data_IF_692981652217
#
_entry.id   IF_692981652217
#
_cell.length_a   1.000
_cell.length_b   1.000
_cell.length_c   1.000
_cell.angle_alpha   90.00
_cell.angle_beta   90.00
_cell.angle_gamma   90.00
#
_symmetry.space_group_name_H-M   'P 1'
#
loop_
_entity.id
_entity.type
_entity.pdbx_description
1 polymer ?
#
# COMPACT_ATOMS: atom_id res chain seq x y z
N UNK A 1 -1.24 10.34 22.12
CA UNK A 1 -1.27 11.78 21.00
C UNK A 1 -2.55 12.39 20.83
N UNK A 2 -2.90 13.24 20.14
CA UNK A 2 -4.23 13.89 19.89
C UNK A 2 -4.92 13.22 18.01
N UNK A 3 -5.32 12.11 17.87
CA UNK A 3 -5.61 11.67 16.93
C UNK A 3 -7.15 12.02 16.25
N UNK A 4 -7.54 11.85 15.45
CA UNK A 4 -8.92 11.44 14.86
C UNK A 4 -9.22 10.39 14.29
N UNK A 5 -10.45 9.68 14.25
CA UNK A 5 -10.62 7.95 14.24
C UNK A 5 -11.44 7.92 12.75
N UNK A 6 -10.80 6.98 11.84
CA UNK A 6 -12.11 6.68 10.89
C UNK A 6 -11.82 5.24 11.17
N UNK A 7 -12.91 4.82 10.34
CA UNK A 7 -13.78 3.69 11.45
C UNK A 7 -13.94 2.56 9.52
N UNK A 8 -13.73 1.67 9.66
CA UNK A 8 -13.50 0.95 8.77
C UNK A 8 -14.81 0.14 8.53
N UNK A 9 -15.05 -0.76 7.46
CA UNK A 9 -16.72 -1.43 7.24
C UNK A 9 -17.07 -1.96 8.19
N UNK A 10 -15.94 -3.37 9.05
CA UNK A 10 -16.22 -4.12 9.82
C UNK A 10 -15.39 -3.81 11.51
N UNK A 11 -15.63 -2.45 11.48
CA UNK A 11 -15.26 -1.78 12.78
C UNK A 11 -13.93 -1.50 13.13
N UNK A 12 -13.22 -1.87 12.08
CA UNK A 12 -12.17 -1.99 12.47
C UNK A 12 -11.38 0.04 12.85
N UNK A 13 -10.62 0.29 13.62
CA UNK A 13 -10.52 1.64 13.99
C UNK A 13 -9.14 2.05 13.20
N UNK A 14 -9.06 3.35 12.42
CA UNK A 14 -7.46 4.11 11.66
C UNK A 14 -7.51 5.02 12.50
N UNK A 15 -6.40 5.43 13.11
CA UNK A 15 -6.23 6.38 13.83
C UNK A 15 -5.26 7.38 13.00
N UNK A 16 -5.18 9.02 12.73
CA UNK A 16 -5.08 9.94 11.61
C UNK A 16 -4.72 10.63 12.29
N UNK A 17 -3.61 11.56 12.47
CA UNK A 17 -3.27 12.86 12.86
C UNK A 17 -3.53 14.43 11.66
N UNK A 18 -3.34 15.61 12.14
CA UNK A 18 -3.36 16.55 10.61
C UNK A 18 -2.57 16.36 10.28
N UNK A 19 -1.28 15.51 9.76
CA UNK A 19 0.08 15.51 8.68
C UNK A 19 -0.34 13.86 8.31
N UNK A 20 -0.38 12.88 8.98
CA UNK A 20 -0.75 11.32 8.81
C UNK A 20 -2.00 11.36 8.38
N UNK A 21 -2.72 11.38 6.99
CA UNK A 21 -3.90 11.13 6.79
C UNK A 21 -3.79 10.00 5.94
N UNK A 22 -4.35 9.21 5.48
CA UNK A 22 -4.58 8.03 3.72
C UNK A 22 -5.20 8.76 3.17
N UNK A 23 -5.30 8.19 1.72
CA UNK A 23 -6.10 8.38 0.93
C UNK A 23 -7.10 7.50 -0.10
N UNK A 24 -7.60 7.74 -0.53
CA UNK A 24 -8.42 6.05 -1.10
C UNK A 24 -7.60 5.55 -2.00
N UNK A 25 -6.66 5.60 -2.52
CA UNK A 25 -4.96 4.79 -3.26
C UNK A 25 -5.13 3.64 -2.53
N UNK A 26 -4.56 3.95 -1.21
CA UNK A 26 -3.95 2.83 -0.46
C UNK A 26 -5.08 1.78 0.18
N UNK A 27 -6.19 1.74 0.21
CA UNK A 27 -7.33 1.80 0.00
C UNK A 27 -7.66 0.58 -0.78
N UNK A 28 -7.51 1.43 -2.15
CA UNK A 28 -8.07 0.41 -3.56
C UNK A 28 -6.44 -0.19 -3.45
N UNK A 29 -5.36 -0.05 -3.04
CA UNK A 29 -3.93 -1.41 -3.15
C UNK A 29 -4.72 -2.54 -1.95
N UNK A 30 -5.06 -2.15 -0.88
CA UNK A 30 -5.25 -3.07 0.06
C UNK A 30 -5.84 -4.04 -0.33
N UNK A 31 -7.07 -3.70 -0.82
CA UNK A 31 -8.30 -4.98 -1.87
C UNK A 31 -7.59 -5.17 -2.93
N UNK A 32 -6.85 -4.93 -3.57
CA UNK A 32 -5.99 -5.21 -4.83
C UNK A 32 -5.10 -6.12 -4.28
N UNK A 33 -4.86 -6.21 -3.63
CA UNK A 33 -3.89 -7.32 -3.01
C UNK A 33 -3.98 -8.08 -2.16
N UNK A 34 -4.91 -8.07 -1.83
CA UNK A 34 -5.41 -8.88 -0.31
C UNK A 34 -4.84 -9.85 0.11
N UNK A 35 -4.33 -10.15 0.71
CA UNK A 35 -3.62 -11.88 1.85
C UNK A 35 -4.54 -12.29 1.75
N UNK A 36 -4.61 -13.69 1.85
CA UNK A 36 -5.42 -15.06 2.27
C UNK A 36 -5.19 -14.59 3.83
N UNK A 37 -6.03 -15.32 4.73
CA UNK A 37 -6.37 -15.08 6.16
C UNK A 37 -5.67 -15.05 6.79
N UNK A 38 -4.31 -16.39 6.18
CA UNK A 38 -3.37 -17.16 6.70
C UNK A 38 -2.06 -16.71 6.47
N UNK A 39 -1.44 -15.90 5.51
CA UNK A 39 -0.83 -15.33 4.71
C UNK A 39 0.38 -14.34 5.58
N UNK A 40 1.57 -14.53 4.90
CA UNK A 40 2.63 -13.97 5.81
C UNK A 40 2.80 -12.37 5.03
N UNK A 41 2.39 -11.49 5.68
CA UNK A 41 2.13 -10.28 4.82
C UNK A 41 3.11 -8.96 5.15
N UNK A 42 3.42 -7.99 4.53
CA UNK A 42 4.19 -6.93 4.64
C UNK A 42 3.79 -5.72 3.96
N UNK A 43 3.15 -4.78 5.38
CA UNK A 43 2.80 -3.48 4.49
C UNK A 43 4.12 -2.47 4.55
N UNK A 44 4.44 -2.19 3.39
CA UNK A 44 5.87 -1.04 3.23
C UNK A 44 5.28 0.44 2.68
N UNK A 45 6.04 1.38 3.31
CA UNK A 45 5.92 2.57 3.99
C UNK A 45 4.12 3.17 4.34
N UNK A 46 3.89 1.96 5.51
CA UNK A 46 2.59 1.81 6.21
C UNK A 46 1.95 2.95 6.50
N UNK A 47 2.97 4.35 6.42
CA UNK A 47 2.14 5.45 7.80
C UNK A 47 1.26 5.39 8.67
N UNK A 48 -0.23 5.54 9.01
CA UNK A 48 -0.45 4.98 10.07
C UNK A 48 -1.42 3.56 9.85
N UNK A 49 -0.62 2.73 8.77
CA UNK A 49 -1.20 1.45 9.25
C UNK A 49 -2.29 1.42 8.10
N UNK A 50 -2.94 2.17 7.44
CA UNK A 50 -4.61 1.72 6.55
C UNK A 50 -4.21 0.34 5.94
N UNK A 51 -3.41 0.16 5.14
CA UNK A 51 -3.43 -1.27 3.97
C UNK A 51 -3.31 -2.45 5.15
N UNK A 52 -2.40 -2.75 5.90
CA UNK A 52 -2.36 -3.87 6.98
C UNK A 52 -3.70 -3.70 8.33
N UNK A 53 -4.13 -2.33 8.24
CA UNK A 53 -5.26 -2.62 8.99
C UNK A 53 -7.19 -2.55 8.19
N UNK A 54 -6.86 -2.40 6.86
CA UNK A 54 -8.10 -3.12 5.90
C UNK A 54 -7.90 -4.79 5.97
N UNK A 55 -6.61 -4.57 5.54
CA UNK A 55 -6.72 -6.30 5.65
C UNK A 55 -7.31 -6.70 6.75
N UNK A 56 -6.72 -6.60 8.15
CA UNK A 56 -7.40 -7.20 9.17
C UNK A 56 -8.28 -6.81 9.26
N UNK A 57 -9.29 -5.67 8.95
CA UNK A 57 -11.04 -5.61 8.71
C UNK A 57 -11.37 -6.64 7.45
N UNK A 58 -10.79 -6.93 6.89
CA UNK A 58 -11.02 -8.15 5.68
C UNK A 58 -11.03 -9.30 6.23
N UNK A 59 -10.54 -9.72 7.18
CA UNK A 59 -10.62 -10.59 7.97
C UNK A 59 -8.51 -11.67 7.86
N UNK A 60 -8.23 -10.88 7.18
CA UNK A 60 -6.87 -11.20 7.30
C UNK A 60 -6.63 -11.67 8.92
N UNK A 61 -5.38 -13.02 9.20
CA UNK A 61 -5.10 -13.11 10.49
C UNK A 61 -3.87 -13.76 10.56
N UNK A 62 -3.11 -13.70 9.41
CA UNK A 62 -1.49 -14.41 9.63
C UNK A 62 -0.55 -12.93 9.82
N UNK A 63 0.33 -13.62 10.44
CA UNK A 63 1.16 -11.81 10.51
C UNK A 63 1.61 -11.33 9.63
N UNK A 64 1.80 -10.05 9.86
CA UNK A 64 1.51 -8.65 9.43
C UNK A 64 3.00 -7.98 10.03
N UNK A 65 3.95 -7.32 9.31
CA UNK A 65 5.15 -6.76 9.42
C UNK A 65 4.31 -5.01 8.78
N UNK A 66 4.05 -4.14 9.63
CA UNK A 66 3.73 -2.60 8.83
C UNK A 66 5.40 -2.01 9.45
N UNK A 67 5.61 -1.45 8.00
CA UNK A 67 7.01 -0.72 8.52
C UNK A 67 7.58 0.88 7.78
N UNK A 68 7.52 1.50 8.77
CA UNK A 68 7.50 2.98 8.67
C UNK A 68 8.32 3.55 9.45
N UNK A 69 9.17 4.62 8.10
CA UNK A 69 10.07 5.34 8.69
C UNK A 69 9.96 6.64 9.64
N UNK A 70 8.65 7.24 9.75
CA UNK A 70 7.89 8.57 10.40
C UNK A 70 7.74 7.96 12.02
N UNK A 71 8.26 8.35 12.73
CA UNK A 71 8.06 7.90 14.44
C UNK A 71 6.61 8.06 14.84
N UNK A 72 5.80 9.91 14.01
CA UNK A 72 4.78 9.81 14.38
C UNK A 72 3.62 8.85 13.76
N UNK A 73 3.71 8.66 12.36
CA UNK A 73 2.62 7.81 11.61
C UNK A 73 3.03 6.11 12.37
N UNK A 74 3.88 5.90 12.23
CA UNK A 74 4.00 4.30 13.81
C UNK A 74 3.62 4.26 14.89
N UNK A 75 3.58 5.61 15.69
CA UNK A 75 2.90 5.54 16.69
C UNK A 75 1.33 5.49 16.79
N UNK A 76 1.03 6.61 15.96
CA UNK A 76 -0.33 6.13 15.85
C UNK A 76 -0.97 4.25 15.31
N UNK A 77 -0.37 3.68 14.39
CA UNK A 77 -0.72 2.20 14.63
C UNK A 77 -0.09 1.41 15.42
N UNK A 78 0.64 1.41 16.12
CA UNK A 78 1.51 0.84 17.46
C UNK A 78 -0.22 1.24 18.24
N UNK A 79 -0.33 2.70 18.55
CA UNK A 79 -1.69 3.14 19.27
C UNK A 79 -2.87 1.87 18.49
N UNK A 80 -3.77 2.13 17.76
CA UNK A 80 -4.34 1.51 17.24
C UNK A 80 -4.70 -0.02 16.90
N UNK A 81 -3.32 -0.99 16.98
CA UNK A 81 -3.14 -2.44 17.34
C UNK A 81 -3.38 -2.42 18.72
N UNK A 82 -2.52 -1.81 19.64
CA UNK A 82 -2.59 -1.92 21.15
C UNK A 82 -3.92 -1.64 21.87
N UNK A 83 -5.36 -0.62 21.03
CA UNK A 83 -6.40 -0.65 22.11
C UNK A 83 -7.17 -1.43 21.27
N UNK A 84 -7.10 -1.95 20.21
CA UNK A 84 -8.08 -3.34 19.59
C UNK A 84 -7.64 -4.02 20.15
N UNK A 85 -6.83 -4.70 20.28
CA UNK A 85 -6.19 -5.89 20.59
C UNK A 85 -5.45 -6.85 19.21
N UNK A 86 -5.14 -5.99 18.41
CA UNK A 86 -5.06 -6.84 17.20
C UNK A 86 -3.03 -7.55 17.34
N UNK A 87 -3.12 -8.58 17.50
CA UNK A 87 -2.06 -9.29 17.92
C UNK A 87 -1.10 -9.54 16.73
N UNK A 88 -1.93 -9.74 15.50
CA UNK A 88 -1.04 -10.41 14.68
C UNK A 88 -0.06 -9.07 13.43
N UNK A 89 -0.81 -7.89 13.64
CA UNK A 89 -0.17 -6.71 12.86
C UNK A 89 0.98 -6.15 13.99
N UNK A 90 2.49 -6.16 13.25
CA UNK A 90 3.45 -5.64 14.22
C UNK A 90 3.98 -4.91 13.46
N UNK A 91 4.19 -3.45 13.73
CA UNK A 91 4.58 -2.31 13.04
C UNK A 91 5.66 -1.86 13.60
N UNK A 92 6.68 -1.77 13.14
CA UNK A 92 8.21 -1.54 12.68
C UNK A 92 8.32 0.05 12.29
N UNK A 93 8.83 0.85 13.05
CA UNK A 93 9.98 1.77 13.17
C UNK A 93 11.24 1.51 12.91
N UNK A 94 11.04 1.68 11.11
CA UNK A 94 12.26 1.29 10.33
C UNK A 94 12.41 1.96 8.94
N UNK A 95 14.12 2.02 8.67
CA UNK A 95 13.68 2.22 7.14
C UNK A 95 13.64 0.76 6.20
N UNK A 96 12.82 0.99 5.46
CA UNK A 96 12.96 -0.48 4.59
C UNK A 96 13.88 -0.83 3.81
N UNK A 97 15.00 0.18 3.59
CA UNK A 97 16.36 -0.41 2.89
C UNK A 97 17.49 -0.97 3.79
N UNK A 98 16.73 -0.95 4.99
CA UNK A 98 17.84 -1.63 5.88
C UNK A 98 16.65 -2.47 6.72
N UNK A 99 15.64 -2.97 6.67
CA UNK A 99 14.43 -3.78 7.44
C UNK A 99 14.92 -5.41 6.70
N UNK A 100 15.20 -6.22 7.47
CA UNK A 100 15.73 -7.48 7.46
C UNK A 100 14.70 -8.30 8.13
N UNK A 101 14.02 -8.34 8.91
CA UNK A 101 13.03 -9.63 9.43
C UNK A 101 12.64 -10.20 8.66
N UNK A 102 12.75 -11.53 8.47
CA UNK A 102 11.78 -12.72 7.76
C UNK A 102 11.86 -12.65 6.40
N UNK A 103 12.74 -12.09 6.17
CA UNK A 103 13.73 -12.55 4.85
C UNK A 103 13.18 -13.25 4.01
N UNK A 104 12.35 -13.26 2.44
CA UNK A 104 12.37 -14.78 1.98
C UNK A 104 10.83 -15.41 2.89
N UNK A 105 10.51 -14.90 3.41
CA UNK A 105 9.20 -15.36 4.42
C UNK A 105 7.56 -14.87 4.26
N UNK A 106 7.54 -13.35 3.38
CA UNK A 106 6.53 -13.37 3.29
C UNK A 106 5.78 -13.52 1.38
N UNK A 107 4.26 -13.65 1.83
CA UNK A 107 3.67 -14.21 0.75
C UNK A 107 2.81 -12.93 0.05
N UNK A 108 3.23 -11.90 0.49
CA UNK A 108 2.67 -10.48 0.22
C UNK A 108 3.26 -9.39 0.44
N UNK A 109 3.47 -8.92 -0.37
CA UNK A 109 4.08 -7.38 -0.21
C UNK A 109 3.11 -6.29 -0.39
N UNK A 110 2.86 -4.72 0.32
CA UNK A 110 2.40 -4.20 -0.34
C UNK A 110 3.11 -2.93 -0.01
N UNK A 111 3.13 -1.80 -0.98
CA UNK A 111 3.43 -0.52 -0.52
C UNK A 111 2.98 0.80 -1.89
N UNK A 112 2.43 1.54 -1.04
CA UNK A 112 1.65 2.61 -1.21
C UNK A 112 2.22 3.96 -0.99
N UNK A 113 3.81 4.07 -2.13
CA UNK A 113 4.95 4.89 -2.11
C UNK A 113 4.00 6.19 -1.69
N UNK A 114 4.97 7.18 -1.29
CA UNK A 114 4.77 8.60 -1.13
C UNK A 114 4.70 9.57 -2.38
N UNK A 115 4.03 9.74 -3.11
CA UNK A 115 3.30 10.65 -4.77
C UNK A 115 4.25 11.51 -4.57
N UNK A 116 5.64 11.73 -5.39
CA UNK A 116 6.18 12.84 -5.90
C UNK A 116 5.67 13.62 -6.93
N UNK A 117 4.80 14.72 -6.84
CA UNK A 117 4.62 16.08 -7.67
C UNK A 117 5.60 16.53 -8.04
N UNK A 118 6.45 16.39 -9.22
CA UNK A 118 6.74 17.40 -9.54
C UNK A 118 6.57 18.46 -10.57
N UNK A 119 5.92 19.63 -9.73
CA UNK A 119 5.17 19.99 -10.57
C UNK A 119 5.16 21.46 -10.14
N UNK A 120 4.90 23.01 -10.48
CA UNK A 120 4.83 24.24 -9.95
C UNK A 120 4.25 24.37 -8.63
N UNK A 121 3.05 24.05 -8.75
CA UNK A 121 1.81 24.45 -7.90
C UNK A 121 2.66 24.11 -6.09
N UNK A 122 3.75 22.85 -5.82
CA UNK A 122 4.17 22.82 -4.62
C UNK A 122 5.36 23.55 -4.20
N UNK A 123 5.56 24.99 -4.56
CA UNK A 123 6.45 25.77 -3.35
C UNK A 123 6.03 25.62 -2.16
N UNK A 124 5.42 25.80 -1.64
CA UNK A 124 4.44 25.97 -0.52
C UNK A 124 4.50 24.66 0.41
N UNK A 125 3.89 23.40 -0.84
CA UNK A 125 4.13 21.67 0.14
C UNK A 125 5.57 21.20 -0.48
N UNK A 126 6.10 21.86 -0.94
CA UNK A 126 7.47 21.69 -1.60
C UNK A 126 8.42 21.45 -0.64
N UNK A 127 8.53 21.57 0.94
CA UNK A 127 9.64 21.48 1.71
C UNK A 127 9.68 20.49 2.34
N UNK A 128 8.33 20.01 2.77
CA UNK A 128 7.74 18.23 3.27
C UNK A 128 8.00 17.56 2.65
N UNK A 129 7.22 17.89 0.82
CA UNK A 129 7.71 16.59 0.20
C UNK A 129 8.89 16.48 -0.60
N UNK A 130 9.97 17.08 -0.42
CA UNK A 130 11.10 17.39 -1.04
C UNK A 130 11.99 16.43 -0.38
N UNK A 131 11.88 16.00 1.12
CA UNK A 131 12.45 15.38 2.26
C UNK A 131 12.05 13.61 1.82
N UNK A 132 10.59 13.71 1.41
CA UNK A 132 10.10 12.29 1.15
C UNK A 132 11.19 11.76 -0.07
N UNK A 133 11.36 12.15 -1.39
CA UNK A 133 12.38 11.79 -2.73
C UNK A 133 13.63 11.52 -2.05
N UNK A 134 13.86 11.54 -0.97
CA UNK A 134 15.65 11.40 -0.04
C UNK A 134 15.36 10.00 0.26
N UNK A 135 14.09 10.13 0.91
CA UNK A 135 13.69 8.71 1.93
C UNK A 135 13.07 7.52 1.13
N UNK A 136 12.64 7.13 0.31
CA UNK A 136 12.02 5.95 -0.59
C UNK A 136 12.27 6.11 -2.08
N UNK A 137 12.90 5.17 -3.14
CA UNK A 137 12.39 5.04 -4.46
C UNK A 137 11.22 3.66 -4.73
N UNK A 138 10.88 3.97 -5.83
CA UNK A 138 10.93 2.76 -6.45
C UNK A 138 11.24 1.80 -6.93
N UNK A 139 12.91 1.91 -7.17
CA UNK A 139 13.99 0.76 -6.49
C UNK A 139 13.95 0.07 -5.49
N UNK A 140 14.54 1.06 -3.94
CA UNK A 140 14.42 0.57 -2.65
C UNK A 140 13.01 0.11 -1.95
N UNK A 141 11.77 0.13 -3.15
CA UNK A 141 10.66 -0.29 -2.71
C UNK A 141 11.05 -1.99 -3.33
N UNK A 142 11.65 -1.79 -4.45
CA UNK A 142 11.25 -3.24 -5.42
C UNK A 142 12.15 -4.18 -5.14
N UNK A 143 13.57 -3.65 -4.12
CA UNK A 143 14.86 -4.27 -3.79
C UNK A 143 14.60 -4.85 -2.60
N UNK A 144 13.82 -3.85 -1.33
CA UNK A 144 12.74 -4.85 -0.32
C UNK A 144 11.88 -5.71 -0.40
N UNK A 145 11.23 -5.73 -1.35
CA UNK A 145 9.88 -6.63 -1.72
C UNK A 145 10.86 -7.75 -1.86
N UNK A 146 11.63 -7.95 -3.33
CA UNK A 146 12.26 -8.68 -3.79
C UNK A 146 12.69 -9.85 -2.26
N UNK A 147 13.31 -9.24 -1.43
CA UNK A 147 14.51 -9.56 -0.57
C UNK A 147 13.27 -10.15 0.42
N UNK A 148 12.02 -9.89 0.89
CA UNK A 148 11.19 -10.35 1.70
C UNK A 148 10.27 -11.30 1.27
N UNK A 149 10.24 -11.01 0.28
CA UNK A 149 9.01 -12.13 -0.49
C UNK A 149 9.76 -13.83 -0.52
N UNK A 150 8.88 -15.03 -0.14
CA UNK A 150 9.17 -15.83 -0.83
C UNK A 150 9.27 -15.74 -2.25
N UNK A 151 9.61 -17.04 -3.23
CA UNK A 151 9.77 -17.45 -4.57
C UNK A 151 8.02 -17.40 -4.87
N UNK A 152 8.03 -16.69 -5.90
CA UNK A 152 6.43 -16.60 -6.12
C UNK A 152 5.53 -15.93 -5.19
N UNK A 153 6.33 -15.26 -4.47
CA UNK A 153 5.09 -14.48 -3.38
C UNK A 153 5.05 -13.03 -4.45
N UNK A 154 4.28 -12.31 -4.02
CA UNK A 154 3.91 -11.07 -4.99
C UNK A 154 4.12 -9.55 -3.97
N UNK A 155 4.06 -8.69 -4.77
CA UNK A 155 4.82 -7.14 -4.49
C UNK A 155 3.08 -6.30 -5.12
N UNK A 156 2.95 -5.63 -4.48
CA UNK A 156 2.13 -4.85 -5.37
C UNK A 156 2.05 -3.20 -4.67
N UNK A 157 2.05 -2.21 -5.43
CA UNK A 157 1.88 -1.09 -5.74
C UNK A 157 0.98 -0.55 -6.48
N UNK A 158 0.73 0.91 -5.65
CA UNK A 158 -0.15 1.91 -6.72
C UNK A 158 0.83 3.54 -7.09
N UNK A 159 0.27 3.44 -8.06
CA UNK A 159 1.51 5.15 -8.39
C UNK A 159 0.36 5.91 -9.50
N UNK A 160 0.88 7.10 -10.13
CA UNK A 160 0.19 7.76 -10.88
C UNK A 160 0.52 7.14 -12.62
N UNK A 161 -0.26 7.37 -13.70
CA UNK A 161 -0.31 6.99 -14.55
C UNK A 161 1.01 7.23 -15.32
N UNK A 162 2.03 8.44 -14.94
CA UNK A 162 2.85 8.98 -15.89
C UNK A 162 4.22 7.44 -15.27
N UNK A 163 4.07 6.72 -13.98
CA UNK A 163 5.19 6.48 -13.69
C UNK A 163 4.84 5.24 -14.39
N UNK A 164 3.99 4.62 -14.82
CA UNK A 164 3.73 3.18 -15.36
C UNK A 164 4.84 2.71 -16.01
N UNK A 165 5.22 3.12 -17.21
CA UNK A 165 6.46 2.69 -17.55
C UNK A 165 7.65 2.01 -17.12
N UNK A 166 8.11 3.42 -15.55
CA UNK A 166 9.30 3.07 -15.05
C UNK A 166 8.71 2.02 -13.73
N UNK A 167 7.54 2.17 -13.38
CA UNK A 167 7.23 1.19 -12.19
C UNK A 167 7.30 -0.18 -13.21
N UNK A 168 6.81 -0.81 -13.96
CA UNK A 168 7.27 -1.86 -14.71
C UNK A 168 8.69 -1.86 -15.01
N UNK A 169 9.54 -1.00 -15.14
CA UNK A 169 11.23 -1.31 -15.90
C UNK A 169 11.27 -1.39 -14.87
N UNK A 170 11.36 -0.60 -13.44
CA UNK A 170 12.22 -1.14 -11.79
C UNK A 170 12.05 -2.56 -11.20
N UNK A 171 10.17 -2.95 -11.43
CA UNK A 171 9.67 -4.19 -10.80
C UNK A 171 10.75 -5.40 -11.87
N UNK A 172 10.62 -5.34 -13.21
CA UNK A 172 11.59 -6.66 -13.88
C UNK A 172 12.90 -6.30 -13.60
N UNK A 173 13.64 -5.33 -13.29
CA UNK A 173 14.93 -5.05 -13.10
C UNK A 173 15.07 -6.11 -11.56
N UNK A 174 14.42 -5.97 -10.42
CA UNK A 174 14.33 -6.56 -9.73
C UNK A 174 13.76 -7.92 -9.63
N UNK A 175 13.65 -8.19 -10.53
CA UNK A 175 12.85 -9.75 -10.84
C UNK A 175 11.63 -10.25 -10.01
N UNK A 176 10.69 -9.20 -10.05
CA UNK A 176 9.40 -9.17 -9.33
C UNK A 176 9.37 -9.22 -11.29
N UNK A 177 8.10 -9.46 -11.52
CA UNK A 177 7.46 -10.00 -12.52
C UNK A 177 6.09 -9.36 -12.70
N UNK A 178 5.43 -8.47 -13.37
CA UNK A 178 4.47 -7.85 -13.14
C UNK A 178 3.33 -8.90 -14.02
N UNK A 179 2.07 -8.74 -13.33
CA UNK A 179 1.42 -10.04 -13.34
C UNK A 179 -0.33 -9.78 -13.61
N UNK A 180 -0.46 -8.46 -13.13
CA UNK A 180 -2.01 -7.67 -12.80
C UNK A 180 -1.64 -6.54 -12.89
N UNK A 181 -2.23 -5.61 -13.19
CA UNK A 181 -2.56 -4.22 -13.40
C UNK A 181 -4.06 -3.95 -13.68
N UNK A 182 -4.50 -2.75 -13.18
CA UNK A 182 -5.55 -2.38 -13.03
C UNK A 182 -5.52 -0.43 -13.18
N UNK A 183 -6.67 0.28 -14.15
CA UNK A 183 -6.51 1.15 -14.05
C UNK A 183 -7.80 2.03 -12.92
N UNK A 184 -7.14 3.30 -12.06
CA UNK A 184 -8.62 3.73 -11.82
C UNK A 184 -9.25 5.02 -12.32
N UNK A 185 -9.97 4.60 -12.33
CA UNK A 185 -11.28 6.17 -12.77
C UNK A 185 -12.12 6.64 -12.21
N UNK A 186 -12.17 7.81 -11.87
CA UNK A 186 -13.52 8.33 -11.77
C UNK A 186 -15.22 8.59 -12.21
N UNK A 187 -14.66 7.56 -13.58
CA UNK A 187 -15.85 8.01 -14.83
C UNK A 187 -15.41 6.64 -15.35
N UNK A 188 -16.09 5.89 -16.26
CA UNK A 188 -15.93 4.81 -17.45
C UNK A 188 -14.95 5.72 -18.09
N UNK A 189 -15.57 6.46 -18.92
CA UNK A 189 -14.62 7.91 -19.78
C UNK A 189 -13.73 8.70 -19.48
N UNK A 190 -13.42 8.88 -18.21
CA UNK A 190 -12.39 9.54 -18.08
C UNK A 190 -10.81 9.10 -17.82
N UNK A 191 -9.77 9.66 -18.23
CA UNK A 191 -8.44 9.18 -18.17
C UNK A 191 -8.29 8.62 -16.58
N UNK A 192 -6.80 7.68 -16.89
CA UNK A 192 -6.95 7.01 -15.10
C UNK A 192 -6.02 7.92 -14.13
N UNK A 193 -6.60 8.00 -13.18
CA UNK A 193 -6.14 8.57 -12.28
C UNK A 193 -5.17 8.10 -11.18
N UNK A 194 -5.10 6.73 -11.08
CA UNK A 194 -4.06 5.40 -10.48
C UNK A 194 -4.09 4.78 -11.38
N UNK A 195 -2.68 3.73 -11.35
CA UNK A 195 -2.80 2.33 -11.47
C UNK A 195 -2.51 1.78 -10.04
N UNK A 196 -2.41 0.02 -10.06
CA UNK A 196 -2.09 -0.53 -9.23
C UNK A 196 -1.95 -1.95 -10.00
N UNK A 197 -0.76 -2.28 -9.62
CA UNK A 197 0.24 -3.75 -9.90
C UNK A 197 0.64 -4.17 -9.18
N UNK A 198 0.65 -5.80 -9.90
CA UNK A 198 0.56 -6.88 -8.67
C UNK A 198 2.01 -7.49 -9.60
N UNK A 199 3.18 -7.64 -8.89
CA UNK A 199 4.41 -8.34 -9.51
C UNK A 199 4.63 -9.85 -8.77
N UNK A 200 5.18 -10.57 -9.29
CA UNK A 200 5.74 -11.67 -8.48
C UNK A 200 7.04 -11.96 -8.73
N UNK A 201 7.45 -12.49 -7.75
CA UNK A 201 8.97 -13.09 -7.22
C UNK A 201 9.67 -14.25 -8.38
N UNK A 202 10.29 -14.12 -9.07
CA UNK A 202 10.94 -15.29 -9.70
C UNK A 202 10.07 -15.94 -10.84
N UNK A 203 9.01 -15.01 -11.23
CA UNK A 203 8.27 -15.85 -12.47
C UNK A 203 8.08 -15.63 -13.90
N UNK A 204 7.30 -16.00 -14.77
CA UNK A 204 7.72 -15.49 -16.27
C UNK A 204 7.14 -14.86 -16.71
N UNK A 205 6.69 -14.23 -17.62
CA UNK A 205 6.41 -12.82 -18.52
C UNK A 205 4.56 -13.43 -17.96
N UNK A 206 3.79 -12.33 -18.31
CA UNK A 206 2.49 -12.87 -18.71
C UNK A 206 1.67 -11.66 -17.63
N UNK A 207 1.45 -10.57 -17.96
CA UNK A 207 0.74 -9.40 -17.68
C UNK A 207 -0.69 -10.07 -17.96
N UNK A 208 -1.48 -9.51 -17.23
CA UNK A 208 -3.10 -9.56 -17.05
C UNK A 208 -3.36 -7.82 -17.02
N UNK A 209 -4.56 -7.10 -17.91
CA UNK A 209 -4.97 -6.36 -17.32
C UNK A 209 -6.41 -6.33 -16.60
N UNK A 210 -6.97 -6.34 -15.68
CA UNK A 210 -8.15 -6.48 -15.05
C UNK A 210 -8.85 -5.22 -15.28
N UNK A 211 -10.14 -5.71 -15.17
CA UNK A 211 -11.34 -4.35 -15.94
C UNK A 211 -11.14 -2.84 -14.97
N UNK A 212 -11.54 -1.89 -15.42
CA UNK A 212 -11.17 -0.60 -15.08
C UNK A 212 -11.77 -0.64 -13.33
N UNK A 213 -10.95 -0.22 -12.25
CA UNK A 213 -12.09 0.04 -11.16
C UNK A 213 -12.51 1.78 -11.00
N UNK A 214 -13.77 1.83 -11.17
CA UNK A 214 -14.60 2.76 -10.82
C UNK A 214 -14.66 3.25 -9.79
N UNK A 215 -14.27 4.94 -9.29
CA UNK A 215 -14.83 5.19 -7.65
C UNK A 215 -16.26 6.18 -8.31
N UNK A 216 -16.82 6.05 -7.86
CA UNK A 216 -17.97 6.91 -8.24
C UNK A 216 -18.57 7.48 -7.11
N UNK A 217 -18.34 9.50 -7.55
CA UNK A 217 -18.52 10.34 -6.53
C UNK A 217 -20.02 9.61 -5.73
N UNK A 218 -19.89 9.41 -4.02
CA UNK A 218 -20.60 9.34 -3.61
C UNK A 218 -20.90 7.85 -2.82
N UNK A 219 -19.79 6.60 -3.00
CA UNK A 219 -19.48 5.55 -2.85
C UNK A 219 -19.20 5.37 -1.87
N UNK A 220 -19.57 5.96 -0.82
CA UNK A 220 -18.43 5.87 0.84
C UNK A 220 -17.86 4.47 1.10
N UNK A 221 -16.05 5.17 0.61
CA UNK A 221 -14.99 4.21 0.84
C UNK A 221 -14.74 3.63 2.62
N UNK A 222 -15.62 4.01 2.92
CA UNK A 222 -15.75 3.99 4.67
C UNK A 222 -16.97 3.76 4.96
N UNK A 223 -17.22 2.66 5.39
CA UNK A 223 -18.93 2.32 6.62
C UNK A 223 -20.05 2.00 5.55
N UNK A 224 -20.10 2.59 4.26
CA UNK A 224 -21.13 1.55 3.25
C UNK A 224 -20.52 0.40 2.62
N UNK A 225 -21.59 -0.34 2.05
CA UNK A 225 -20.86 -1.43 1.32
C UNK A 225 -20.06 -1.05 0.29
N UNK A 226 -19.12 -1.43 0.35
CA UNK A 226 -17.55 -1.18 -0.61
C UNK A 226 -18.87 -2.14 -1.65
N UNK A 227 -18.51 -1.64 -3.49
CA UNK A 227 -19.00 -2.58 -4.35
C UNK A 227 -18.02 -3.72 -4.65
N UNK A 228 -18.67 -4.64 -4.09
CA UNK A 228 -17.81 -5.86 -4.65
C UNK A 228 -17.26 -6.06 -5.83
N UNK A 229 -15.58 -6.30 -5.64
CA UNK A 229 -14.69 -6.62 -7.13
C UNK A 229 -15.39 -7.65 -8.01
N UNK A 230 -16.12 -7.64 -8.75
CA UNK A 230 -16.74 -8.82 -9.04
C UNK A 230 -15.52 -9.67 -9.84
N UNK A 231 -15.12 -10.97 -9.09
CA UNK A 231 -14.24 -11.55 -9.66
C UNK A 231 -14.70 -12.59 -10.84
#
# INVERSE_FOLDING_TARGET
MEHSTEILYNKTEVYCSAVHRFGSDALLLARFCEPKRSQTAADLCSGCGIVSLEWHDRGHRGPCAAVELQPEASALLQQAVAEQGIGHITPHLADLRSFREREGQFDVCACNPPYFTAGPQSAKAGRATARHETDCTLEDVCACGFRLLKDGGRLALCHRPERLAEALAVLRAHRLEPKRLAFVKNRPDAAPWLFLVEAQKNRRTGLRIEPDVLITAGAAMYGSAAPAVKR
#
